data_IF_178625705928
#
_entry.id   IF_178625705928
#
_cell.length_a   1.000
_cell.length_b   1.000
_cell.length_c   1.000
_cell.angle_alpha   90.00
_cell.angle_beta   90.00
_cell.angle_gamma   90.00
#
_symmetry.space_group_name_H-M   'P 1'
#
loop_
_entity.id
_entity.type
_entity.pdbx_description
1 polymer ?
#
# COMPACT_ATOMS: atom_id res chain seq x y z
N UNK A 1 13.46 -18.80 27.15
CA UNK A 1 12.49 -20.38 26.95
C UNK A 1 11.32 -19.72 28.10
N UNK A 2 10.30 -20.29 27.57
CA UNK A 2 9.19 -19.83 28.05
C UNK A 2 7.91 -21.51 28.40
N UNK A 3 8.09 -22.07 29.35
CA UNK A 3 7.10 -23.35 30.00
C UNK A 3 5.62 -22.43 29.39
N UNK A 4 4.76 -23.61 28.71
CA UNK A 4 3.35 -23.64 28.25
C UNK A 4 2.59 -24.91 28.91
N UNK A 5 1.23 -24.79 29.06
CA UNK A 5 0.68 -25.75 29.31
C UNK A 5 -0.26 -26.28 28.00
N UNK A 6 0.28 -27.32 27.15
CA UNK A 6 -1.00 -28.54 26.54
C UNK A 6 -2.10 -28.19 26.57
N UNK A 7 -2.79 -27.51 26.04
CA UNK A 7 -4.50 -28.00 25.79
C UNK A 7 -5.23 -28.46 25.99
N UNK A 8 -4.30 -29.69 24.66
CA UNK A 8 -5.05 -31.21 24.64
C UNK A 8 -4.36 -32.10 26.07
N UNK A 9 -3.00 -32.15 26.52
CA UNK A 9 -2.94 -33.04 27.55
C UNK A 9 -2.45 -33.07 28.72
N UNK A 10 -2.56 -31.74 29.30
CA UNK A 10 -2.18 -30.71 29.88
C UNK A 10 -1.24 -30.92 30.67
N UNK A 11 -0.05 -31.67 30.08
CA UNK A 11 1.64 -31.54 30.44
C UNK A 11 1.98 -30.09 29.57
N UNK A 12 3.13 -29.76 30.73
CA UNK A 12 3.95 -28.29 30.18
C UNK A 12 5.46 -29.21 29.17
N UNK A 13 5.70 -27.72 28.26
CA UNK A 13 6.74 -28.19 27.91
C UNK A 13 7.32 -26.71 27.51
N UNK A 14 8.10 -27.09 27.18
CA UNK A 14 9.20 -25.57 26.33
C UNK A 14 8.80 -24.97 25.45
N UNK A 15 8.79 -23.80 25.52
CA UNK A 15 8.54 -23.13 23.71
C UNK A 15 9.65 -22.09 23.98
N UNK A 16 10.39 -21.46 22.28
CA UNK A 16 11.16 -20.37 22.03
C UNK A 16 10.58 -19.73 22.41
N UNK A 17 10.95 -18.15 22.56
CA UNK A 17 10.11 -17.02 22.93
C UNK A 17 10.03 -16.00 21.60
N UNK A 18 10.54 -16.14 20.78
CA UNK A 18 10.97 -15.95 18.83
C UNK A 18 9.28 -16.38 17.89
N UNK A 19 8.91 -17.92 18.69
CA UNK A 19 8.15 -18.76 18.06
C UNK A 19 6.79 -18.25 18.16
N UNK A 20 5.83 -17.93 16.88
CA UNK A 20 4.51 -17.85 17.00
C UNK A 20 3.67 -18.41 17.89
N UNK A 21 2.73 -18.08 18.74
CA UNK A 21 1.47 -19.49 19.47
C UNK A 21 1.34 -20.40 18.86
N UNK A 22 0.82 -20.03 17.22
CA UNK A 22 0.21 -21.07 16.45
C UNK A 22 1.27 -21.65 15.45
N UNK A 23 2.28 -21.71 16.22
CA UNK A 23 3.47 -22.87 15.39
C UNK A 23 4.05 -23.53 16.26
N UNK A 24 3.31 -23.62 17.66
CA UNK A 24 3.79 -24.27 18.76
C UNK A 24 3.35 -25.68 18.86
N UNK A 25 4.07 -27.20 18.94
CA UNK A 25 3.94 -28.38 18.60
C UNK A 25 3.93 -28.56 19.92
N UNK A 26 3.09 -29.38 20.88
CA UNK A 26 3.75 -30.16 22.19
C UNK A 26 4.35 -31.24 21.94
N UNK A 27 5.17 -31.31 22.66
CA UNK A 27 6.21 -32.77 22.56
C UNK A 27 6.03 -34.29 22.64
N UNK A 28 4.72 -33.89 24.05
CA UNK A 28 4.21 -35.18 24.45
C UNK A 28 2.72 -36.20 23.62
N UNK A 29 2.38 -34.90 22.70
CA UNK A 29 1.28 -35.19 22.75
C UNK A 29 0.74 -34.97 21.10
N UNK A 30 2.27 -34.28 20.06
CA UNK A 30 2.23 -33.81 19.02
C UNK A 30 1.19 -33.04 18.42
N UNK A 31 0.16 -32.43 18.94
CA UNK A 31 -1.17 -31.70 18.99
C UNK A 31 -0.34 -30.03 19.03
N UNK A 32 -0.68 -29.57 17.94
CA UNK A 32 -0.98 -28.07 17.85
C UNK A 32 -1.45 -27.54 19.25
N UNK A 33 -0.46 -26.64 19.62
CA UNK A 33 -1.13 -25.34 20.39
C UNK A 33 -2.44 -24.59 20.39
N UNK A 34 -2.47 -23.49 19.30
CA UNK A 34 -4.01 -23.27 18.85
C UNK A 34 -3.82 -23.70 17.66
N UNK A 35 -5.06 -23.85 16.92
CA UNK A 35 -5.72 -23.27 15.62
C UNK A 35 -5.85 -22.63 15.52
N UNK A 36 -5.63 -21.79 14.28
CA UNK A 36 -6.36 -20.70 13.81
C UNK A 36 -7.88 -20.78 12.85
N UNK A 37 -8.56 -20.27 13.92
CA UNK A 37 -10.28 -20.02 13.07
C UNK A 37 -10.32 -20.15 11.75
N UNK A 38 -11.51 -20.61 10.65
CA UNK A 38 -11.40 -19.81 9.34
C UNK A 38 -12.04 -18.83 9.04
N UNK A 39 -12.19 -17.99 10.35
CA UNK A 39 -12.56 -16.74 10.02
C UNK A 39 -10.69 -15.84 9.81
N UNK A 40 -10.13 -16.27 10.94
CA UNK A 40 -8.68 -15.88 11.29
C UNK A 40 -8.24 -16.19 9.66
N UNK A 41 -8.07 -17.13 9.15
CA UNK A 41 -7.59 -17.67 7.81
C UNK A 41 -7.57 -17.10 6.68
N UNK A 42 -8.97 -16.41 6.77
CA UNK A 42 -9.30 -15.63 5.46
C UNK A 42 -9.01 -14.36 5.53
N UNK A 43 -8.99 -13.84 6.80
CA UNK A 43 -8.71 -12.19 7.15
C UNK A 43 -6.46 -12.23 6.57
N UNK A 44 -5.98 -13.47 6.67
CA UNK A 44 -4.57 -13.23 6.51
C UNK A 44 -4.69 -13.36 5.37
N UNK A 45 -5.18 -14.48 4.87
CA UNK A 45 -5.27 -14.35 3.08
C UNK A 45 -6.10 -13.45 2.00
N UNK A 46 -6.55 -12.61 2.97
CA UNK A 46 -7.31 -11.12 2.56
C UNK A 46 -6.07 -10.07 2.75
N UNK A 47 -5.62 -10.66 3.60
CA UNK A 47 -4.16 -9.79 3.79
C UNK A 47 -2.82 -9.99 3.03
N UNK A 48 -2.73 -11.50 2.76
CA UNK A 48 -1.58 -11.58 1.41
C UNK A 48 -1.62 -10.94 -0.19
N UNK A 49 -2.83 -10.79 -0.48
CA UNK A 49 -2.94 -9.95 -1.31
C UNK A 49 -2.49 -8.67 -1.09
N UNK A 50 -1.48 -7.94 -1.43
CA UNK A 50 -1.20 -6.33 -1.12
C UNK A 50 -2.58 -5.96 -1.79
N UNK A 51 -3.05 -4.64 -1.78
CA UNK A 51 -4.16 -3.36 -2.32
C UNK A 51 -3.82 -2.68 -3.65
N UNK A 52 -2.67 -3.77 -4.66
CA UNK A 52 -1.93 -3.88 -5.75
C UNK A 52 -2.66 -3.92 -6.91
N UNK A 53 -4.26 -3.85 -6.66
CA UNK A 53 -4.91 -4.49 -8.02
C UNK A 53 -5.73 -3.00 -8.06
N UNK A 54 -4.91 -1.73 -7.83
CA UNK A 54 -5.65 -0.62 -8.32
C UNK A 54 -6.86 -0.98 -9.45
N UNK A 55 -8.23 -0.38 -8.76
CA UNK A 55 -9.40 -0.97 -9.72
C UNK A 55 -8.44 -0.21 -11.19
N UNK A 56 -9.59 -1.00 -12.12
CA UNK A 56 -9.02 -0.15 -13.54
C UNK A 56 -9.77 0.88 -13.58
N UNK A 57 -10.87 1.40 -13.09
CA UNK A 57 -10.94 2.69 -12.50
C UNK A 57 -9.72 4.28 -12.65
N UNK A 58 -9.02 3.68 -11.42
CA UNK A 58 -7.93 3.86 -10.83
C UNK A 58 -7.15 4.21 -12.03
N UNK A 59 -6.51 3.24 -12.54
CA UNK A 59 -5.58 3.77 -13.74
C UNK A 59 -6.22 4.51 -15.13
N UNK A 60 -7.39 4.84 -15.22
CA UNK A 60 -7.93 5.94 -16.16
C UNK A 60 -8.19 7.34 -15.59
N UNK A 61 -7.98 6.78 -14.73
CA UNK A 61 -7.86 8.64 -13.50
C UNK A 61 -7.09 8.90 -13.45
N UNK A 62 -5.67 8.03 -13.37
CA UNK A 62 -4.42 8.52 -13.66
C UNK A 62 -4.08 9.01 -15.23
N UNK A 63 -4.29 8.44 -16.02
CA UNK A 63 -4.28 8.50 -17.33
C UNK A 63 -4.87 9.84 -17.72
N UNK A 64 -5.95 10.12 -16.73
CA UNK A 64 -6.88 11.60 -17.34
C UNK A 64 -6.05 12.66 -16.56
N UNK A 65 -5.75 12.55 -15.42
CA UNK A 65 -5.15 14.02 -14.73
C UNK A 65 -4.07 13.47 -15.30
N UNK A 66 -2.96 12.78 -15.83
CA UNK A 66 -1.98 13.68 -16.37
C UNK A 66 -2.11 13.73 -18.13
N UNK A 67 -3.13 13.79 -18.72
CA UNK A 67 -3.53 14.49 -19.81
C UNK A 67 -3.96 15.97 -19.35
N UNK A 68 -4.66 15.92 -18.37
CA UNK A 68 -4.92 17.30 -18.59
C UNK A 68 -3.68 17.93 -17.48
N UNK A 69 -3.15 17.45 -17.05
CA UNK A 69 -2.00 18.10 -16.63
C UNK A 69 -0.78 18.36 -17.52
N UNK A 70 -0.66 17.60 -18.69
CA UNK A 70 0.08 18.26 -19.86
C UNK A 70 -0.21 18.92 -20.44
N UNK A 71 -1.72 19.11 -20.63
CA UNK A 71 -2.67 20.28 -21.95
C UNK A 71 -2.47 21.11 -21.03
N UNK A 72 -2.77 21.33 -19.49
CA UNK A 72 -2.05 22.70 -18.44
C UNK A 72 -0.82 23.20 -18.84
N UNK A 73 0.12 22.47 -18.87
CA UNK A 73 1.59 22.88 -18.90
C UNK A 73 1.81 23.97 -20.16
N UNK A 74 1.09 22.97 -21.59
CA UNK A 74 1.43 23.61 -22.62
C UNK A 74 0.67 24.70 -22.77
N UNK A 75 -0.60 24.85 -22.56
CA UNK A 75 -0.99 26.04 -22.41
C UNK A 75 -0.02 27.10 -21.69
N UNK A 76 -0.25 26.84 -20.44
CA UNK A 76 1.09 27.93 -19.57
C UNK A 76 2.34 28.40 -20.43
N UNK A 77 2.96 27.50 -21.07
CA UNK A 77 3.69 28.14 -22.07
C UNK A 77 3.98 28.84 -22.73
N UNK A 78 2.31 28.32 -23.43
CA UNK A 78 2.24 29.38 -24.76
C UNK A 78 1.62 30.95 -24.12
N UNK A 79 0.76 30.61 -23.10
CA UNK A 79 0.32 32.24 -22.88
C UNK A 79 1.23 33.07 -22.56
N UNK A 80 2.66 32.29 -21.47
CA UNK A 80 3.43 32.74 -21.21
C UNK A 80 4.72 33.47 -22.44
N UNK A 81 4.70 32.78 -23.55
CA UNK A 81 5.32 33.16 -24.72
C UNK A 81 4.63 34.76 -25.35
N UNK A 82 3.50 34.52 -25.85
CA UNK A 82 2.43 35.32 -26.18
C UNK A 82 2.63 36.95 -25.19
N UNK A 83 2.65 36.57 -24.14
CA UNK A 83 3.01 37.82 -23.06
C UNK A 83 3.93 38.33 -23.14
N UNK A 84 5.22 37.63 -23.47
CA UNK A 84 6.47 38.41 -23.74
C UNK A 84 6.56 39.05 -24.71
N UNK A 85 6.08 38.50 -25.86
CA UNK A 85 5.92 39.04 -26.90
C UNK A 85 5.13 40.51 -26.81
N UNK A 86 4.04 40.40 -26.16
CA UNK A 86 3.17 41.02 -26.32
C UNK A 86 3.92 42.88 -25.57
N UNK A 87 4.49 42.19 -24.42
CA UNK A 87 5.36 43.14 -23.67
C UNK A 87 6.28 43.77 -24.51
N UNK A 88 7.02 43.08 -25.12
CA UNK A 88 8.03 43.42 -25.74
C UNK A 88 7.82 44.29 -27.16
N UNK A 89 6.35 43.96 -27.64
CA UNK A 89 5.89 45.21 -29.07
C UNK A 89 5.62 46.36 -27.97
N UNK A 90 4.67 46.19 -27.14
CA UNK A 90 4.56 46.88 -25.97
C UNK A 90 5.09 48.47 -25.45
N UNK A 91 6.45 47.55 -25.43
CA UNK A 91 7.94 49.09 -25.14
C UNK A 91 8.41 49.36 -26.14
N UNK A 92 8.50 48.41 -27.48
CA UNK A 92 8.78 48.91 -28.10
C UNK A 92 7.64 50.26 -29.52
N UNK A 93 6.72 49.77 -28.89
CA UNK A 93 5.71 51.13 -29.91
C UNK A 93 5.17 51.85 -28.62
N UNK A 94 5.26 51.87 -26.92
CA UNK A 94 5.01 53.19 -26.45
C UNK A 94 6.15 54.21 -26.66
N UNK A 95 4.92 55.40 -27.10
CA UNK A 95 5.65 56.61 -27.09
C UNK A 95 6.34 57.10 -25.76
N UNK A 96 7.65 57.15 -25.65
CA UNK A 96 8.36 57.81 -24.63
C UNK A 96 7.30 59.48 -24.04
#
# INVERSE_FOLDING_TARGET
>A
MKQVKCPSCSAWYEVSIQSDTYSHICLHCKAPYAVKSKKQRVREEGMRAPVSKPPLTWRRFGEMHWSLVILNNIGFIIQTILFMIGTLIGILVAPL
#
